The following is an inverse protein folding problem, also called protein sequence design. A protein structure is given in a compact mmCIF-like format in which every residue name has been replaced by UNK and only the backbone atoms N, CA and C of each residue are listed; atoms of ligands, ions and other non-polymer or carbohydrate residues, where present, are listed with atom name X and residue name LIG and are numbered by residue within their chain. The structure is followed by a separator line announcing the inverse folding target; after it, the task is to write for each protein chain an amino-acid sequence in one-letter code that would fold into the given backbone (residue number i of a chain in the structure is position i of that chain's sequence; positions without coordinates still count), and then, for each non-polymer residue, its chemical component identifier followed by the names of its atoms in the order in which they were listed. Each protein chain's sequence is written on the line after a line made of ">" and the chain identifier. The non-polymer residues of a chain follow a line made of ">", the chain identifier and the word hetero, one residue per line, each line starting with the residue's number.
data_IF_946675658192
#
_entry.id   IF_946675658192
#
_cell.length_a   1.000
_cell.length_b   1.000
_cell.length_c   1.000
_cell.angle_alpha   90.00
_cell.angle_beta   90.00
_cell.angle_gamma   90.00
#
_symmetry.space_group_name_H-M   'P 1'
#
loop_
_entity.id
_entity.type
_entity.pdbx_description
1 polymer ?
#
# COMPACT_ATOMS: atom_id res chain seq x y z
N UNK A 1 -13.02 -49.03 67.02
CA UNK A 1 -12.29 -47.92 67.65
C UNK A 1 -12.36 -46.93 67.09
N UNK A 2 -12.84 -45.78 67.16
CA UNK A 2 -12.93 -44.42 66.87
C UNK A 2 -11.57 -43.55 66.61
N UNK A 3 -11.63 -42.94 65.30
CA UNK A 3 -11.49 -41.54 65.26
C UNK A 3 -9.54 -41.04 65.08
N UNK A 4 -8.99 -40.66 64.26
CA UNK A 4 -8.28 -39.79 64.24
C UNK A 4 -8.46 -38.66 63.23
N UNK A 5 -9.17 -38.36 62.53
CA UNK A 5 -8.83 -37.50 61.18
C UNK A 5 -8.63 -36.11 61.17
N UNK A 6 -7.60 -35.77 62.01
CA UNK A 6 -7.47 -34.77 62.04
C UNK A 6 -5.59 -34.01 62.19
N UNK A 7 -5.23 -34.99 61.70
CA UNK A 7 -3.40 -34.77 61.92
C UNK A 7 -2.72 -34.01 60.59
N UNK A 8 -3.40 -34.37 59.34
CA UNK A 8 -3.25 -34.27 58.11
C UNK A 8 -3.25 -32.62 57.51
N UNK A 9 -4.30 -32.07 58.10
CA UNK A 9 -4.78 -30.82 57.72
C UNK A 9 -3.91 -29.57 58.05
N UNK A 10 -2.78 -29.95 59.64
CA UNK A 10 -2.17 -28.89 59.93
C UNK A 10 -0.90 -28.69 59.25
N UNK A 11 0.21 -29.54 58.30
CA UNK A 11 1.09 -29.20 57.75
C UNK A 11 0.90 -28.76 56.58
N UNK A 12 0.22 -28.15 55.87
CA UNK A 12 -0.30 -27.81 54.14
C UNK A 12 -0.28 -25.95 54.38
N UNK A 13 -0.31 -25.29 55.64
CA UNK A 13 -0.77 -23.88 55.62
C UNK A 13 0.41 -23.16 55.97
N UNK A 14 1.85 -23.53 55.45
CA UNK A 14 2.82 -22.87 55.76
C UNK A 14 3.84 -22.90 54.35
N UNK A 15 3.90 -23.24 53.34
CA UNK A 15 4.62 -23.46 52.00
C UNK A 15 3.67 -22.69 50.88
N UNK A 16 3.53 -21.49 51.21
CA UNK A 16 3.20 -20.29 50.48
C UNK A 16 3.74 -19.20 50.99
N UNK A 17 4.67 -18.43 50.16
CA UNK A 17 5.06 -17.29 49.78
C UNK A 17 6.55 -17.13 49.63
N UNK A 18 7.25 -17.97 49.26
CA UNK A 18 8.53 -17.65 49.22
C UNK A 18 9.16 -17.97 48.00
N UNK A 19 9.00 -17.49 46.87
CA UNK A 19 9.40 -18.04 45.19
C UNK A 19 8.91 -17.09 44.24
N UNK A 20 9.22 -15.56 44.24
CA UNK A 20 8.55 -14.92 43.64
C UNK A 20 10.12 -14.29 42.86
N UNK A 21 11.34 -15.15 42.53
CA UNK A 21 12.05 -14.32 41.07
C UNK A 21 12.47 -15.81 40.28
N UNK A 22 11.25 -15.50 39.41
CA UNK A 22 12.05 -16.59 38.34
C UNK A 22 12.16 -14.98 37.52
N UNK A 23 13.59 -15.12 36.83
CA UNK A 23 14.07 -13.89 36.21
C UNK A 23 13.28 -14.25 34.38
N UNK A 24 12.32 -13.17 34.02
CA UNK A 24 12.03 -13.78 32.96
C UNK A 24 13.44 -12.39 32.46
N UNK A 25 14.18 -13.02 32.04
CA UNK A 25 15.26 -12.20 31.36
C UNK A 25 15.74 -13.31 29.77
N UNK A 26 14.50 -13.50 29.53
CA UNK A 26 14.19 -14.61 28.10
C UNK A 26 14.22 -13.13 27.05
N UNK A 27 15.20 -12.52 26.34
CA UNK A 27 14.81 -12.35 24.95
C UNK A 27 14.57 -10.79 24.95
N UNK A 28 15.33 -9.63 25.45
CA UNK A 28 15.27 -8.65 24.47
C UNK A 28 16.47 -9.08 23.31
N UNK A 29 16.00 -9.92 22.22
CA UNK A 29 16.79 -9.95 21.09
C UNK A 29 15.63 -8.67 20.18
N UNK A 30 17.34 -7.82 20.73
CA UNK A 30 16.82 -6.52 19.54
C UNK A 30 16.89 -7.03 17.84
N UNK A 31 15.33 -7.20 17.97
CA UNK A 31 14.71 -6.89 16.84
C UNK A 31 15.55 -5.43 15.99
N UNK A 32 16.47 -5.07 15.38
CA UNK A 32 17.03 -4.17 15.47
C UNK A 32 15.76 -3.55 14.43
N UNK A 33 16.25 -2.64 14.28
CA UNK A 33 14.98 -1.24 13.63
C UNK A 33 14.22 -2.24 12.51
N UNK A 34 13.26 -2.97 12.86
CA UNK A 34 12.26 -3.37 11.45
C UNK A 34 11.53 -2.34 11.22
N UNK A 35 11.62 -1.55 9.75
CA UNK A 35 11.13 -0.42 8.99
C UNK A 35 9.55 -1.52 9.14
N UNK A 36 8.70 -1.11 9.70
CA UNK A 36 7.55 -1.95 9.78
C UNK A 36 6.77 -1.10 8.76
N UNK A 37 6.10 -1.80 7.99
CA UNK A 37 4.88 -1.66 7.00
C UNK A 37 3.83 0.08 8.35
N UNK A 38 3.83 0.87 7.58
CA UNK A 38 2.81 1.83 8.13
C UNK A 38 1.26 1.51 7.79
N UNK A 39 0.49 0.80 8.73
CA UNK A 39 -0.97 0.71 8.55
C UNK A 39 -1.97 1.65 8.22
N UNK A 40 -2.58 2.01 7.00
CA UNK A 40 -3.23 3.21 6.84
C UNK A 40 -4.56 2.59 6.50
N UNK A 41 -5.94 3.06 7.52
CA UNK A 41 -7.10 2.27 7.80
C UNK A 41 -7.72 3.58 6.64
N UNK A 42 -8.42 3.27 5.67
CA UNK A 42 -8.61 3.84 4.89
C UNK A 42 -10.80 3.80 4.73
N UNK A 43 -11.64 4.72 4.93
CA UNK A 43 -12.61 5.14 5.35
C UNK A 43 -13.56 4.57 3.92
N UNK A 44 -14.74 3.37 4.45
CA UNK A 44 -15.87 3.06 3.24
C UNK A 44 -16.13 4.08 2.83
N UNK A 45 -16.69 3.93 1.48
CA UNK A 45 -17.71 4.93 0.24
C UNK A 45 -18.41 4.11 -0.23
N UNK A 46 -20.17 5.03 -0.36
CA UNK A 46 -20.34 4.89 -1.63
C UNK A 46 -21.41 5.74 -2.27
N UNK A 47 -21.92 5.26 -3.77
CA UNK A 47 -22.20 6.63 -4.44
C UNK A 47 -23.31 5.93 -5.39
N UNK A 48 -24.49 6.11 -5.18
CA UNK A 48 -25.92 5.70 -5.70
C UNK A 48 -26.00 7.06 -6.69
N UNK A 49 -26.16 6.54 -7.83
CA UNK A 49 -26.02 7.51 -9.41
C UNK A 49 -27.15 6.53 -9.83
N UNK A 50 -28.32 7.49 -10.93
CA UNK A 50 -29.36 6.80 -11.53
C UNK A 50 -29.70 5.31 -11.42
N UNK A 51 -29.81 4.11 -11.83
CA UNK A 51 -29.77 3.18 -11.27
C UNK A 51 -29.33 2.22 -10.78
N UNK A 52 -27.79 2.54 -10.30
CA UNK A 52 -27.01 1.73 -9.80
C UNK A 52 -26.52 2.42 -8.84
N UNK A 53 -25.80 1.75 -7.93
CA UNK A 53 -25.02 1.84 -7.05
C UNK A 53 -23.54 1.14 -6.79
N UNK A 54 -22.18 2.19 -6.17
CA UNK A 54 -21.11 1.56 -6.21
C UNK A 54 -20.78 1.84 -4.87
N UNK A 55 -19.86 0.90 -4.62
CA UNK A 55 -19.60 0.87 -3.24
C UNK A 55 -17.75 0.28 -3.14
N UNK A 56 -17.29 1.06 -1.74
CA UNK A 56 -15.93 0.42 -1.82
C UNK A 56 -15.65 0.24 -0.45
N UNK A 57 -15.19 -1.21 0.40
CA UNK A 57 -15.31 -0.79 1.90
C UNK A 57 -14.34 -2.45 2.20
N UNK A 58 -13.36 -2.77 3.73
CA UNK A 58 -12.44 -2.86 3.67
C UNK A 58 -11.35 -1.76 2.86
N UNK A 59 -11.27 -1.32 2.89
CA UNK A 59 -10.04 -0.68 2.52
C UNK A 59 -9.18 0.03 2.94
N UNK A 60 -7.57 -0.53 2.94
CA UNK A 60 -6.81 -0.21 3.72
C UNK A 60 -5.32 -0.29 2.80
N UNK A 61 -4.17 0.77 3.02
CA UNK A 61 -2.89 0.65 2.43
C UNK A 61 -1.54 -0.25 4.03
N UNK A 62 -0.50 -0.32 3.29
CA UNK A 62 0.20 -0.76 4.13
C UNK A 62 1.76 0.03 3.30
N UNK A 63 2.00 1.11 3.82
CA UNK A 63 3.09 1.76 3.46
C UNK A 63 4.41 1.28 3.60
N UNK A 64 5.10 0.43 2.83
CA UNK A 64 6.31 0.26 3.22
C UNK A 64 7.66 0.61 2.92
N UNK A 65 8.56 0.56 3.20
CA UNK A 65 9.72 0.99 3.03
C UNK A 65 10.33 0.58 1.81
N UNK A 66 11.21 1.02 1.04
CA UNK A 66 11.51 1.22 -0.48
C UNK A 66 12.41 -0.35 -0.85
N UNK A 67 11.39 -1.04 -1.81
CA UNK A 67 11.87 -2.37 -2.26
C UNK A 67 13.31 -2.31 -2.90
N UNK A 68 13.77 -1.62 -3.32
CA UNK A 68 14.69 -1.37 -4.24
C UNK A 68 16.16 -0.54 -3.55
N UNK A 69 15.63 0.10 -2.22
CA UNK A 69 16.17 0.86 -1.42
C UNK A 69 16.77 2.34 -2.39
N UNK A 70 16.77 2.52 -3.24
CA UNK A 70 16.53 3.93 -3.58
C UNK A 70 16.02 4.99 -3.05
N UNK A 71 16.60 6.11 -2.59
CA UNK A 71 15.72 6.66 -2.12
C UNK A 71 14.40 7.34 -2.71
N UNK A 72 14.58 7.29 -3.55
CA UNK A 72 13.47 8.08 -4.36
C UNK A 72 11.99 6.99 -4.80
N UNK A 73 12.08 5.74 -4.50
CA UNK A 73 10.78 4.81 -4.07
C UNK A 73 9.80 5.51 -3.24
N UNK A 74 8.50 4.53 -3.52
CA UNK A 74 7.63 4.86 -2.61
C UNK A 74 7.11 3.61 -3.09
N UNK A 75 6.50 2.95 -1.69
CA UNK A 75 6.05 1.63 -1.76
C UNK A 75 4.41 1.65 -0.79
N UNK A 76 3.52 1.05 -1.71
CA UNK A 76 2.21 0.57 -0.54
C UNK A 76 1.85 -0.42 -1.31
N UNK A 77 1.22 -1.57 -0.36
CA UNK A 77 0.35 -2.59 -0.61
C UNK A 77 -1.28 -2.31 0.07
N UNK A 78 -1.93 -2.25 -1.20
CA UNK A 78 -3.41 -1.82 -0.65
C UNK A 78 -4.49 -3.51 -1.01
N UNK A 79 -5.53 -3.03 -0.13
CA UNK A 79 -6.25 -4.45 0.03
C UNK A 79 -7.62 -3.92 -0.09
N UNK A 80 -9.16 -4.39 -0.24
CA UNK A 80 -9.89 -3.93 -0.64
C UNK A 80 -10.94 -4.32 -1.38
N UNK A 81 -12.06 -4.34 -1.06
CA UNK A 81 -13.67 -4.84 -1.66
C UNK A 81 -14.07 -3.10 -2.55
N UNK A 82 -14.28 -3.46 -4.14
CA UNK A 82 -15.15 -2.97 -5.03
C UNK A 82 -16.20 -3.88 -5.22
N UNK A 83 -17.63 -2.77 -5.13
CA UNK A 83 -18.56 -3.29 -4.91
C UNK A 83 -19.99 -3.00 -6.16
N UNK A 84 -20.29 -3.77 -7.05
CA UNK A 84 -21.62 -2.73 -7.53
C UNK A 84 -23.42 -3.38 -7.58
N UNK A 85 -23.88 -2.57 -7.54
CA UNK A 85 -25.41 -2.91 -7.55
C UNK A 85 -26.22 -2.54 -8.78
N UNK A 86 -26.70 -3.12 -9.51
CA UNK A 86 -26.93 -2.78 -10.54
C UNK A 86 -28.26 -3.91 -10.45
N UNK A 87 -29.38 -3.05 -11.74
CA UNK A 87 -31.01 -3.54 -12.13
C UNK A 87 -30.62 -5.05 -12.67
N UNK A 88 -31.55 -6.08 -12.50
CA UNK A 88 -31.64 -6.80 -13.22
C UNK A 88 -31.44 -6.87 -15.04
N UNK A 89 -30.73 -7.59 -15.72
CA UNK A 89 -30.54 -7.57 -16.76
C UNK A 89 -29.31 -6.33 -17.55
N UNK A 90 -29.19 -5.54 -16.28
CA UNK A 90 -27.43 -4.69 -16.63
C UNK A 90 -26.66 -5.08 -16.85
N UNK A 91 -26.30 -4.34 -18.30
CA UNK A 91 -24.83 -5.20 -18.63
C UNK A 91 -23.61 -4.08 -18.38
N UNK A 92 -22.00 -4.36 -18.00
CA UNK A 92 -21.50 -3.31 -18.29
C UNK A 92 -20.08 -4.12 -17.44
N UNK A 93 -19.40 -3.21 -17.24
CA UNK A 93 -17.87 -3.42 -16.46
C UNK A 93 -17.95 -2.84 -14.77
N UNK A 94 -17.70 -3.22 -14.07
CA UNK A 94 -16.71 -2.92 -12.96
C UNK A 94 -15.30 -2.69 -12.64
N UNK A 95 -14.39 -1.54 -12.88
CA UNK A 95 -13.07 -1.61 -12.78
C UNK A 95 -12.94 -0.87 -11.12
N UNK A 96 -11.46 -0.93 -10.74
CA UNK A 96 -11.15 -0.63 -9.34
C UNK A 96 -9.57 -0.61 -9.33
N UNK A 97 -8.97 0.67 -9.29
CA UNK A 97 -7.64 1.23 -9.15
C UNK A 97 -7.66 2.06 -8.18
N UNK A 98 -5.98 2.55 -8.67
CA UNK A 98 -5.85 3.59 -7.93
C UNK A 98 -5.32 4.90 -8.75
N UNK A 99 -5.27 6.38 -8.26
CA UNK A 99 -4.87 7.05 -8.43
C UNK A 99 -3.52 7.67 -8.07
N UNK A 100 -2.12 7.56 -8.52
CA UNK A 100 -1.43 7.40 -7.88
C UNK A 100 -0.68 9.39 -8.58
N UNK A 101 0.03 9.60 -7.58
CA UNK A 101 0.85 11.02 -7.86
C UNK A 101 2.15 11.10 -7.16
N UNK A 102 2.90 11.88 -7.62
CA UNK A 102 4.24 12.24 -6.92
C UNK A 102 3.99 13.71 -7.48
N UNK A 103 5.07 14.23 -5.93
CA UNK A 103 5.18 15.84 -6.07
C UNK A 103 6.47 16.10 -6.71
N UNK A 104 7.49 15.89 -7.37
CA UNK A 104 8.51 16.18 -8.33
C UNK A 104 8.70 14.70 -8.97
N UNK A 105 9.37 14.60 -10.04
CA UNK A 105 9.70 13.39 -11.14
C UNK A 105 10.98 13.57 -11.11
N UNK A 106 12.17 13.00 -11.27
CA UNK A 106 13.58 13.34 -10.89
C UNK A 106 14.06 13.14 -11.82
N UNK A 107 13.30 12.43 -13.11
CA UNK A 107 13.70 12.45 -14.64
C UNK A 107 13.58 13.95 -15.17
N UNK A 108 12.45 14.91 -14.48
CA UNK A 108 12.62 15.97 -14.93
C UNK A 108 13.84 17.15 -14.33
N UNK A 109 14.19 16.58 -13.14
CA UNK A 109 15.12 17.30 -12.09
C UNK A 109 16.60 17.57 -13.12
N UNK A 110 16.62 17.66 -14.05
CA UNK A 110 17.74 18.28 -14.73
C UNK A 110 17.71 20.24 -14.20
N UNK A 111 17.53 20.08 -12.75
CA UNK A 111 17.18 21.06 -11.97
C UNK A 111 19.01 21.75 -12.35
N UNK A 112 18.99 22.58 -13.20
CA UNK A 112 19.65 24.29 -13.65
C UNK A 112 20.84 24.03 -12.73
N UNK A 113 21.77 23.03 -12.94
CA UNK A 113 23.19 22.73 -12.77
C UNK A 113 23.99 22.79 -14.26
N UNK A 114 23.54 23.65 -15.17
CA UNK A 114 24.40 24.12 -15.87
C UNK A 114 25.59 24.73 -15.21
N UNK A 115 26.52 23.65 -14.43
CA UNK A 115 27.91 24.22 -13.97
C UNK A 115 28.31 23.93 -15.37
N UNK A 116 28.61 24.94 -16.26
CA UNK A 116 29.82 25.13 -17.28
C UNK A 116 31.27 25.17 -17.29
N UNK A 117 31.41 23.47 -16.66
CA UNK A 117 32.58 23.35 -16.22
C UNK A 117 32.41 21.79 -17.05
N UNK A 118 32.86 21.53 -18.29
CA UNK A 118 33.34 19.98 -19.13
C UNK A 118 34.15 19.17 -18.24
N UNK A 119 33.60 18.01 -17.75
CA UNK A 119 33.79 17.01 -17.31
C UNK A 119 33.75 15.86 -18.14
N UNK A 120 35.10 16.47 -19.46
CA UNK A 120 35.38 14.86 -20.66
C UNK A 120 35.93 14.10 -19.16
N UNK A 121 35.70 12.51 -19.39
CA UNK A 121 35.77 11.09 -19.28
C UNK A 121 36.09 11.15 -17.86
N UNK A 122 35.32 9.61 -17.20
CA UNK A 122 35.41 8.79 -16.53
C UNK A 122 34.40 8.90 -15.11
N UNK A 123 33.65 8.08 -15.20
CA UNK A 123 33.11 7.65 -14.30
C UNK A 123 32.59 7.30 -13.07
N UNK A 124 31.70 8.02 -12.40
CA UNK A 124 31.19 8.31 -10.67
C UNK A 124 31.92 9.38 -10.05
N UNK A 125 31.00 10.61 -10.23
CA UNK A 125 31.15 12.02 -9.45
C UNK A 125 29.72 11.70 -8.25
N UNK A 126 30.56 11.00 -7.31
CA UNK A 126 29.77 11.33 -5.55
C UNK A 126 29.70 12.87 -5.89
N UNK A 127 28.61 12.84 -6.13
CA UNK A 127 27.76 14.07 -5.17
C UNK A 127 27.39 14.39 -3.88
N UNK A 128 28.58 14.83 -3.27
CA UNK A 128 28.78 14.85 -1.36
C UNK A 128 27.57 16.13 -1.37
N UNK A 129 26.52 15.69 -1.08
CA UNK A 129 25.41 17.05 -0.46
C UNK A 129 25.45 16.36 1.20
N UNK A 130 26.65 17.31 1.79
CA UNK A 130 26.79 16.70 3.23
C UNK A 130 25.08 16.72 4.11
N UNK A 131 24.47 15.81 4.45
CA UNK A 131 25.71 14.86 5.77
C UNK A 131 25.00 13.17 4.65
N UNK A 132 24.43 13.08 3.70
CA UNK A 132 24.96 11.75 2.90
C UNK A 132 24.76 11.72 1.78
N UNK A 133 26.16 10.74 1.13
CA UNK A 133 26.60 10.13 -0.05
C UNK A 133 24.90 9.99 -1.02
N UNK A 134 24.46 10.23 -2.06
CA UNK A 134 23.59 10.02 -2.83
C UNK A 134 24.15 9.62 -4.18
N UNK A 135 23.42 8.40 -3.97
CA UNK A 135 24.15 7.17 -5.73
C UNK A 135 23.18 7.43 -7.08
N UNK A 136 23.71 8.56 -7.67
CA UNK A 136 22.86 8.28 -8.76
C UNK A 136 23.17 6.90 -10.05
N UNK A 137 22.67 6.18 -10.32
CA UNK A 137 22.98 5.40 -10.99
C UNK A 137 21.66 5.43 -12.14
N UNK A 138 22.35 5.26 -13.31
CA UNK A 138 21.95 6.08 -14.69
C UNK A 138 20.79 4.70 -15.31
N UNK A 139 19.87 5.61 -16.26
CA UNK A 139 18.97 5.09 -17.54
C UNK A 139 18.70 3.82 -17.77
N UNK A 140 17.45 3.00 -17.65
CA UNK A 140 17.05 1.76 -18.05
C UNK A 140 15.41 2.17 -18.52
N UNK A 141 14.94 2.19 -19.45
CA UNK A 141 13.57 2.11 -20.19
C UNK A 141 13.19 0.70 -19.12
N UNK A 142 12.31 0.22 -18.47
CA UNK A 142 11.63 -0.80 -18.34
C UNK A 142 10.36 -1.16 -18.68
N UNK A 143 10.15 -1.25 -20.22
CA UNK A 143 8.99 -1.89 -20.65
C UNK A 143 8.14 -3.47 -20.00
N UNK A 144 7.96 -3.42 -19.08
CA UNK A 144 7.84 -4.57 -18.27
C UNK A 144 6.14 -4.62 -19.05
N UNK A 145 5.66 -5.49 -19.99
CA UNK A 145 5.00 -6.35 -20.61
C UNK A 145 4.92 -7.96 -20.27
N UNK A 146 4.27 -8.42 -19.08
CA UNK A 146 3.80 -10.02 -18.72
C UNK A 146 2.67 -10.35 -18.12
N UNK A 147 2.24 -11.56 -18.88
CA UNK A 147 1.09 -12.76 -18.24
C UNK A 147 1.60 -12.96 -17.08
N UNK A 148 0.82 -12.41 -16.01
CA UNK A 148 0.68 -13.32 -15.09
C UNK A 148 1.61 -12.97 -13.70
N UNK A 149 1.42 -12.11 -12.64
CA UNK A 149 2.02 -11.64 -11.32
C UNK A 149 1.87 -10.10 -11.22
N UNK A 150 1.30 -9.72 -10.64
CA UNK A 150 0.91 -8.00 -10.72
C UNK A 150 2.03 -7.40 -9.69
N UNK A 151 2.65 -6.89 -10.29
CA UNK A 151 3.78 -6.14 -10.13
C UNK A 151 2.87 -4.74 -11.01
N UNK A 152 2.95 -3.62 -10.52
CA UNK A 152 2.66 -2.60 -10.99
C UNK A 152 3.91 -1.26 -10.89
N UNK A 153 4.30 -1.16 -11.84
CA UNK A 153 5.08 -0.16 -12.21
C UNK A 153 4.91 0.90 -12.75
N UNK A 154 4.90 2.07 -11.93
CA UNK A 154 3.97 3.84 -12.82
C UNK A 154 4.92 4.00 -13.46
N UNK A 155 5.54 4.64 -14.15
CA UNK A 155 6.02 5.57 -14.74
C UNK A 155 5.31 6.71 -14.54
N UNK A 156 5.23 7.92 -14.14
CA UNK A 156 5.01 9.31 -13.74
C UNK A 156 5.78 10.15 -14.22
N UNK A 157 5.17 10.98 -15.16
CA UNK A 157 6.15 12.26 -15.46
C UNK A 157 5.88 13.36 -14.09
N UNK A 158 6.77 14.05 -14.44
CA UNK A 158 6.68 15.44 -13.22
C UNK A 158 5.24 15.86 -13.01
N UNK A 159 4.32 16.06 -12.04
CA UNK A 159 3.09 16.21 -11.69
C UNK A 159 2.30 15.68 -12.49
N UNK A 160 2.40 14.00 -12.69
CA UNK A 160 1.55 13.56 -13.27
C UNK A 160 0.34 12.23 -12.37
N UNK A 161 -0.56 12.42 -12.34
CA UNK A 161 -1.52 11.30 -11.95
C UNK A 161 -1.28 10.05 -12.87
N UNK A 162 -0.79 9.13 -12.85
CA UNK A 162 -1.17 7.90 -13.30
C UNK A 162 -2.69 7.29 -12.57
N UNK A 163 -3.09 6.94 -13.42
CA UNK A 163 -4.32 5.66 -12.90
C UNK A 163 -3.86 4.20 -13.21
N UNK A 164 -4.13 3.74 -11.77
CA UNK A 164 -2.96 2.24 -12.31
C UNK A 164 -4.90 1.35 -11.94
N UNK A 165 -5.16 0.49 -12.95
CA UNK A 165 -5.99 -0.70 -12.49
C UNK A 165 -5.52 -1.68 -12.25
N UNK A 166 -6.09 -2.20 -10.87
CA UNK A 166 -5.94 -3.66 -10.07
C UNK A 166 -6.86 -4.01 -11.22
N UNK A 167 -7.83 -4.01 -11.13
CA UNK A 167 -8.77 -4.79 -12.10
C UNK A 167 -9.61 -4.73 -12.61
N UNK A 168 -10.80 -5.28 -13.27
CA UNK A 168 -11.83 -5.34 -13.91
C UNK A 168 -12.59 -6.49 -14.08
N UNK A 169 -13.85 -6.31 -14.04
CA UNK A 169 -15.00 -7.82 -14.28
C UNK A 169 -16.18 -7.08 -14.85
N UNK A 170 -16.68 -7.79 -15.82
CA UNK A 170 -17.79 -7.85 -16.38
C UNK A 170 -18.58 -7.76 -15.43
N UNK A 171 -19.70 -7.07 -15.58
CA UNK A 171 -21.19 -7.46 -14.82
C UNK A 171 -21.92 -7.80 -15.20
N UNK A 172 -22.02 -9.19 -14.00
CA UNK A 172 -23.18 -10.22 -13.94
C UNK A 172 -24.28 -10.42 -13.00
N UNK A 173 -25.54 -9.85 -13.09
CA UNK A 173 -26.23 -9.80 -11.90
C UNK A 173 -26.26 -8.78 -11.30
N UNK A 174 -27.37 -8.79 -10.47
CA UNK A 174 -27.87 -7.62 -9.32
C UNK A 174 -26.50 -7.10 -8.34
N UNK A 175 -25.53 -7.92 -8.43
CA UNK A 175 -24.74 -7.91 -7.58
C UNK A 175 -23.35 -8.47 -7.96
N UNK A 176 -22.35 -7.22 -8.62
CA UNK A 176 -20.95 -7.57 -8.87
C UNK A 176 -19.38 -7.05 -8.36
N UNK A 177 -18.70 -8.07 -7.55
CA UNK A 177 -17.48 -7.54 -6.99
C UNK A 177 -16.29 -7.92 -7.40
N UNK A 178 -14.98 -7.19 -6.70
CA UNK A 178 -13.86 -7.42 -7.30
C UNK A 178 -13.38 -7.02 -5.77
N UNK A 179 -12.12 -7.97 -5.20
CA UNK A 179 -11.87 -8.30 -3.81
C UNK A 179 -10.21 -8.42 -4.02
N UNK A 180 -9.67 -7.52 -3.77
CA UNK A 180 -7.94 -7.43 -3.99
C UNK A 180 -7.11 -7.70 -2.50
N UNK A 181 -5.74 -7.84 -2.59
CA UNK A 181 -5.66 -8.17 -1.14
C UNK A 181 -4.25 -8.22 -1.42
N UNK A 182 -3.62 -6.80 -1.04
CA UNK A 182 -1.86 -6.81 -1.10
C UNK A 182 -1.35 -6.56 -2.17
N UNK A 183 -2.03 -5.89 -3.21
CA UNK A 183 -1.97 -5.25 -4.28
C UNK A 183 -0.92 -4.31 -4.08
N UNK A 184 0.46 -4.87 -4.71
CA UNK A 184 1.68 -3.66 -4.79
C UNK A 184 1.38 -2.35 -5.50
N UNK A 185 1.59 -1.19 -5.30
CA UNK A 185 1.65 0.19 -5.71
C UNK A 185 3.01 1.01 -5.67
N UNK A 186 3.76 0.98 -6.58
CA UNK A 186 5.68 1.20 -6.36
C UNK A 186 5.52 2.20 -7.54
N UNK A 187 5.80 3.44 -6.88
CA UNK A 187 6.38 4.77 -7.85
C UNK A 187 8.30 4.25 -7.61
N UNK A 188 8.50 4.99 -8.66
CA UNK A 188 9.91 4.77 -8.57
C UNK A 188 10.18 6.31 -9.17
N UNK A 189 11.44 6.64 -8.97
CA UNK A 189 11.52 8.21 -9.46
C UNK A 189 11.09 9.42 -8.80
N UNK A 190 10.64 9.00 -7.55
CA UNK A 190 9.33 10.31 -6.94
C UNK A 190 10.24 11.56 -6.16
N UNK A 191 10.57 12.01 -6.35
CA UNK A 191 11.25 13.36 -5.16
C UNK A 191 10.17 13.97 -4.27
N UNK A 192 10.23 14.01 -3.07
CA UNK A 192 8.96 14.69 -2.12
C UNK A 192 8.01 13.78 -1.95
N UNK A 193 6.92 14.22 -1.56
CA UNK A 193 5.74 12.82 -1.50
C UNK A 193 5.16 12.84 -2.07
N UNK A 194 4.71 11.47 -1.94
CA UNK A 194 3.60 10.95 -2.96
C UNK A 194 2.42 10.61 -2.41
N UNK A 195 1.27 10.55 -3.06
CA UNK A 195 -0.14 10.20 -2.50
C UNK A 195 -1.01 8.95 -3.79
N UNK A 196 -1.60 8.20 -3.19
CA UNK A 196 -2.62 7.46 -3.57
C UNK A 196 -4.05 8.02 -3.40
N UNK A 197 -5.04 7.94 -4.09
CA UNK A 197 -6.22 7.28 -4.33
C UNK A 197 -7.12 6.23 -4.76
N UNK A 198 -8.09 5.68 -4.18
CA UNK A 198 -8.77 4.70 -4.58
C UNK A 198 -9.73 5.25 -5.96
N UNK A 199 -9.89 4.68 -7.06
CA UNK A 199 -11.25 4.87 -8.03
C UNK A 199 -11.73 3.62 -7.98
N UNK A 200 -13.12 3.87 -8.28
CA UNK A 200 -13.95 2.79 -8.42
C UNK A 200 -15.47 3.18 -9.75
N UNK A 201 -14.94 2.84 -11.19
CA UNK A 201 -15.40 3.24 -11.97
C UNK A 201 -16.71 1.78 -12.10
N UNK A 202 -17.77 2.28 -12.63
CA UNK A 202 -19.01 1.17 -13.12
C UNK A 202 -19.38 2.26 -14.33
N UNK A 203 -19.49 1.13 -15.40
CA UNK A 203 -20.03 1.62 -16.49
C UNK A 203 -20.57 0.53 -17.00
N UNK A 204 -21.94 0.79 -17.52
CA UNK A 204 -23.43 0.49 -17.82
C UNK A 204 -22.88 0.73 -19.27
N UNK A 205 -24.06 -0.36 -20.34
CA UNK A 205 -24.10 -0.59 -21.36
C UNK A 205 -25.06 -1.21 -21.42
N UNK A 206 -26.06 -0.86 -22.59
CA UNK A 206 -27.61 -1.04 -22.69
C UNK A 206 -28.22 0.44 -23.35
N UNK A 207 -29.36 0.17 -23.53
CA UNK A 207 -30.06 1.94 -24.28
C UNK A 207 -29.83 2.72 -23.94
N UNK A 208 -28.75 3.09 -22.74
CA UNK A 208 -28.00 4.36 -22.27
C UNK A 208 -27.17 3.90 -21.86
N UNK A 209 -26.20 4.82 -21.55
CA UNK A 209 -24.79 4.95 -21.45
C UNK A 209 -24.56 5.25 -20.01
N UNK A 210 -24.54 4.47 -18.26
CA UNK A 210 -23.92 5.31 -17.16
C UNK A 210 -22.77 5.25 -17.32
N UNK A 211 -22.35 5.83 -16.66
CA UNK A 211 -20.86 5.68 -16.48
C UNK A 211 -20.76 6.48 -14.95
N UNK A 212 -20.33 5.95 -13.69
CA UNK A 212 -20.13 6.59 -12.22
C UNK A 212 -18.39 6.00 -11.37
N UNK A 213 -17.49 7.23 -11.12
CA UNK A 213 -16.91 6.73 -10.47
C UNK A 213 -16.59 7.51 -9.13
N UNK A 214 -16.86 6.16 -8.69
CA UNK A 214 -16.43 6.85 -6.56
C UNK A 214 -14.75 6.98 -6.57
N UNK A 215 -14.39 8.05 -6.00
CA UNK A 215 -13.47 8.36 -5.75
C UNK A 215 -13.13 8.05 -3.56
N UNK A 216 -12.42 7.21 -3.41
CA UNK A 216 -12.13 7.10 -2.23
C UNK A 216 -10.91 8.29 -1.34
N UNK A 217 -10.64 8.25 0.37
CA UNK A 217 -9.78 9.29 0.51
C UNK A 217 -8.66 8.71 -0.16
N UNK A 218 -7.76 10.15 -0.17
CA UNK A 218 -6.21 10.00 -0.22
C UNK A 218 -5.46 9.99 1.02
N UNK A 219 -4.51 8.69 0.48
CA UNK A 219 -3.63 8.38 1.72
C UNK A 219 -1.79 8.85 1.15
N UNK A 220 -0.89 9.18 1.96
CA UNK A 220 0.20 9.39 1.37
C UNK A 220 0.98 8.11 1.53
N UNK A 221 1.81 7.63 0.88
CA UNK A 221 3.07 6.73 0.46
C UNK A 221 3.75 6.73 0.65
N UNK A 222 4.52 8.28 1.23
CA UNK A 222 5.85 8.53 1.80
C UNK A 222 6.11 9.72 0.92
#
# INVERSE_FOLDING_TARGET
>A
MNKSRFSALRRIGRIAVLGAVGSVAVGLMSTGAANAETFVPLPNGEKVAGPYKIAHFDESAKVAPQIAFNGLNRNAWATGTALSEVPEGATGTLKTGYLVGCQLDMDDLSFGLDLGAGIEGGNTNIITLFPIPFLIGGEGETTNKIEGGVSFDVPLKDREVAAVEVASKDVKGPITAIQYQDVAISVQNCGGYAQARSYTTLELTGDYRYKGTLYGQPFSIG
#
